data_IF_383879003032
#
_entry.id   IF_383879003032
#
_cell.length_a   1.000
_cell.length_b   1.000
_cell.length_c   1.000
_cell.angle_alpha   90.00
_cell.angle_beta   90.00
_cell.angle_gamma   90.00
#
_symmetry.space_group_name_H-M   'P 1'
#
loop_
_entity.id
_entity.type
_entity.pdbx_description
1 polymer ?
#
# COMPACT_ATOMS: atom_id res chain seq x y z
N UNK A 1 14.45 -7.32 18.06
CA UNK A 1 14.98 -6.12 17.01
C UNK A 1 14.07 -5.74 16.53
N UNK A 2 14.34 -4.93 15.59
CA UNK A 2 12.98 -3.73 15.19
C UNK A 2 12.99 -5.05 13.92
N UNK A 3 11.65 -5.01 13.77
CA UNK A 3 10.94 -6.31 12.42
C UNK A 3 10.54 -4.97 11.30
N UNK A 4 11.00 -3.67 10.68
CA UNK A 4 11.02 -3.27 9.74
C UNK A 4 12.07 -2.01 9.67
N UNK A 5 12.74 -2.30 8.56
CA UNK A 5 13.95 -1.73 8.24
C UNK A 5 13.22 -0.16 7.40
N UNK A 6 13.85 0.79 7.76
CA UNK A 6 13.75 2.01 7.29
C UNK A 6 14.45 2.65 6.68
N UNK A 7 14.43 3.49 5.45
CA UNK A 7 15.91 3.84 4.96
C UNK A 7 15.59 5.07 4.05
N UNK A 8 15.80 6.20 3.88
CA UNK A 8 14.86 7.21 3.60
C UNK A 8 16.54 7.30 1.89
N UNK A 9 15.77 8.74 1.10
CA UNK A 9 16.30 8.70 -0.13
C UNK A 9 15.70 9.66 -0.67
N UNK A 10 16.15 10.79 -0.36
CA UNK A 10 15.44 12.21 -0.56
C UNK A 10 14.36 12.22 -0.21
N UNK A 11 13.58 12.49 -1.59
CA UNK A 11 11.80 12.26 -0.84
C UNK A 11 10.88 10.60 -1.08
N UNK A 12 11.90 9.80 -1.00
CA UNK A 12 11.36 8.63 -1.19
C UNK A 12 11.76 7.95 0.32
N UNK A 13 10.67 7.68 1.08
CA UNK A 13 10.94 6.26 2.28
C UNK A 13 10.79 4.86 1.67
N UNK A 14 11.87 4.19 2.32
CA UNK A 14 11.82 2.84 1.99
C UNK A 14 11.28 2.05 3.40
N UNK A 15 10.30 1.31 3.09
CA UNK A 15 9.74 0.21 4.41
C UNK A 15 10.27 -1.22 3.85
N UNK A 16 10.67 -1.87 4.60
CA UNK A 16 11.17 -3.44 4.39
C UNK A 16 11.04 -4.02 5.67
N UNK A 17 9.67 -4.85 5.32
CA UNK A 17 9.38 -5.64 6.67
C UNK A 17 10.42 -6.90 6.52
N UNK A 18 11.82 -6.94 7.90
CA UNK A 18 12.22 -7.67 7.95
C UNK A 18 12.24 -8.91 9.42
N UNK A 19 11.44 -9.81 9.02
CA UNK A 19 11.13 -10.24 10.26
C UNK A 19 10.97 -12.01 9.54
N UNK A 20 12.51 -12.63 9.22
CA UNK A 20 12.62 -14.23 8.69
C UNK A 20 11.86 -15.24 9.05
N UNK A 21 12.03 -15.15 10.92
CA UNK A 21 11.38 -16.49 11.60
C UNK A 21 9.85 -16.19 11.36
N UNK A 22 8.98 -15.48 11.21
CA UNK A 22 7.23 -15.58 10.67
C UNK A 22 7.23 -14.82 9.07
N UNK A 23 8.56 -15.22 8.21
CA UNK A 23 8.16 -14.83 6.90
C UNK A 23 7.38 -13.28 6.85
N UNK A 24 8.17 -12.48 7.37
CA UNK A 24 7.12 -10.94 7.52
C UNK A 24 5.95 -11.26 7.63
N UNK A 25 4.98 -11.87 8.58
CA UNK A 25 4.01 -11.95 9.58
C UNK A 25 3.50 -10.62 10.46
N UNK A 26 2.72 -10.07 10.22
CA UNK A 26 1.74 -9.35 10.73
C UNK A 26 1.30 -9.73 11.89
N UNK A 27 2.81 -9.35 12.88
CA UNK A 27 2.55 -9.76 14.47
C UNK A 27 2.24 -7.77 14.82
N UNK A 28 1.81 -8.24 16.14
CA UNK A 28 1.07 -6.81 16.46
C UNK A 28 2.25 -5.43 16.86
N UNK A 29 3.73 -6.15 17.22
CA UNK A 29 4.91 -5.34 16.97
C UNK A 29 5.48 -5.10 15.53
N UNK A 30 5.06 -5.54 14.49
CA UNK A 30 5.29 -5.09 12.93
C UNK A 30 3.92 -4.52 12.51
N UNK A 31 2.52 -4.81 12.76
CA UNK A 31 1.59 -3.84 12.62
C UNK A 31 1.79 -2.26 13.18
N UNK A 32 2.38 -1.99 14.75
CA UNK A 32 2.91 -1.11 15.42
C UNK A 32 3.82 -0.35 14.89
N UNK A 33 5.30 -0.98 14.50
CA UNK A 33 6.29 -0.25 13.69
C UNK A 33 5.53 0.41 12.14
N UNK A 34 4.70 -0.51 11.45
CA UNK A 34 4.36 0.44 10.42
C UNK A 34 3.55 1.47 10.53
N UNK A 35 2.93 1.24 11.44
CA UNK A 35 1.66 2.56 11.67
C UNK A 35 2.72 3.53 12.43
N UNK A 36 3.55 3.33 13.25
CA UNK A 36 4.37 4.73 13.54
C UNK A 36 5.34 5.36 12.08
N UNK A 37 5.81 4.19 11.44
CA UNK A 37 6.15 4.72 10.23
C UNK A 37 4.90 5.58 9.22
N UNK A 38 4.07 5.37 8.75
CA UNK A 38 3.02 5.63 8.34
C UNK A 38 2.78 6.68 8.83
N UNK A 39 2.18 7.54 10.37
CA UNK A 39 1.91 8.34 10.43
C UNK A 39 2.94 9.67 10.70
N UNK A 40 4.47 8.85 10.87
CA UNK A 40 5.51 9.88 10.66
C UNK A 40 5.47 10.45 8.74
N UNK A 41 5.43 9.48 8.12
CA UNK A 41 5.65 9.77 6.43
C UNK A 41 4.44 10.29 6.37
N UNK A 42 2.84 10.65 6.78
CA UNK A 42 2.23 11.43 6.73
C UNK A 42 2.53 12.85 6.82
N UNK A 43 3.04 13.27 8.24
CA UNK A 43 2.86 14.75 8.63
C UNK A 43 4.33 15.02 7.75
N UNK A 44 5.60 14.08 6.96
CA UNK A 44 6.80 14.69 6.66
C UNK A 44 6.41 15.66 5.57
N UNK A 45 5.87 16.47 5.16
CA UNK A 45 5.79 17.33 3.62
C UNK A 45 6.82 16.96 3.01
N UNK A 46 7.88 16.37 3.12
CA UNK A 46 9.51 16.73 2.14
C UNK A 46 9.57 15.24 1.57
N UNK A 47 8.90 14.50 2.11
CA UNK A 47 8.64 12.79 1.28
C UNK A 47 7.26 12.76 -0.03
N UNK A 48 7.28 12.16 -1.29
CA UNK A 48 6.59 11.87 -1.94
C UNK A 48 6.22 10.57 -1.98
N UNK A 49 7.12 9.72 -1.53
CA UNK A 49 6.63 8.30 -1.94
C UNK A 49 7.12 7.39 -0.95
N UNK A 50 6.16 6.59 -0.43
CA UNK A 50 6.27 5.38 0.76
C UNK A 50 6.73 4.08 -0.21
N UNK A 51 8.06 3.26 -0.36
CA UNK A 51 7.93 2.04 -1.00
C UNK A 51 7.93 0.72 0.43
N UNK A 52 7.03 -0.24 0.07
CA UNK A 52 6.87 -1.04 1.11
C UNK A 52 6.87 -2.00 0.63
N UNK A 53 8.51 -3.05 1.15
CA UNK A 53 8.88 -4.21 0.66
C UNK A 53 9.19 -4.86 1.60
N UNK A 54 9.38 -6.63 1.19
CA UNK A 54 9.71 -7.06 1.88
C UNK A 54 11.12 -7.94 2.11
N UNK A 55 11.80 -8.12 2.57
CA UNK A 55 13.18 -8.98 2.68
C UNK A 55 13.11 -10.43 2.90
N UNK A 56 14.07 -11.28 2.44
CA UNK A 56 14.72 -12.57 2.41
C UNK A 56 13.31 -13.41 1.56
N UNK A 57 13.30 -12.67 0.22
CA UNK A 57 12.66 -13.16 -0.39
C UNK A 57 11.36 -13.61 -0.39
N UNK A 58 10.49 -12.87 0.84
CA UNK A 58 9.37 -12.55 0.98
C UNK A 58 8.54 -11.77 1.47
N UNK A 59 7.37 -11.14 0.53
CA UNK A 59 6.68 -9.93 1.36
C UNK A 59 5.97 -10.17 2.75
N UNK A 60 4.84 -10.72 2.72
CA UNK A 60 4.14 -10.93 3.88
C UNK A 60 3.38 -12.51 3.82
N UNK A 61 3.61 -13.18 5.35
CA UNK A 61 2.91 -14.31 5.16
C UNK A 61 1.35 -13.93 5.33
N UNK A 62 1.12 -12.52 6.16
CA UNK A 62 -0.21 -12.72 6.20
C UNK A 62 -0.15 -12.19 7.81
N UNK A 63 -1.17 -12.50 8.88
CA UNK A 63 -1.85 -12.74 10.20
C UNK A 63 -0.90 -13.40 10.86
N UNK A 64 -0.11 -13.19 11.92
CA UNK A 64 0.67 -13.80 13.35
C UNK A 64 -0.51 -15.08 13.50
N UNK A 65 -0.11 -16.24 13.43
CA UNK A 65 -0.57 -17.44 13.86
C UNK A 65 -0.40 -18.06 15.32
N UNK A 66 0.39 -17.41 15.98
CA UNK A 66 0.73 -17.40 17.74
C UNK A 66 -0.08 -16.39 18.27
N UNK A 67 -0.69 -15.23 17.15
CA UNK A 67 -1.25 -13.97 17.72
C UNK A 67 -2.91 -14.57 17.66
N UNK A 68 -2.99 -15.52 16.90
CA UNK A 68 -4.66 -15.91 16.51
C UNK A 68 -4.54 -16.68 17.45
N UNK A 69 -3.86 -17.83 18.17
CA UNK A 69 -3.87 -18.68 18.88
C UNK A 69 -3.82 -18.33 20.37
N UNK A 70 -3.62 -16.85 21.10
CA UNK A 70 -3.33 -16.23 21.65
C UNK A 70 -4.84 -15.62 21.88
N UNK A 71 -4.77 -14.96 21.13
CA UNK A 71 -6.77 -13.63 21.00
C UNK A 71 -7.76 -15.29 21.10
N UNK A 72 -7.73 -16.07 20.52
CA UNK A 72 -8.79 -17.43 21.12
C UNK A 72 -9.03 -17.72 22.66
N UNK A 73 -8.19 -17.44 23.62
CA UNK A 73 -8.40 -17.01 24.65
C UNK A 73 -8.48 -16.17 25.23
N UNK A 74 -8.86 -15.07 25.15
CA UNK A 74 -9.58 -13.76 25.37
C UNK A 74 -11.31 -14.20 24.75
N UNK A 75 -11.99 -14.10 26.41
CA UNK A 75 -13.33 -14.44 26.38
C UNK A 75 -13.84 -12.56 26.46
N UNK A 76 -15.41 -12.15 25.30
CA UNK A 76 -15.46 -11.11 25.83
C UNK A 76 -16.83 -11.59 27.13
N UNK A 77 -17.05 -10.01 27.51
CA UNK A 77 -17.55 -10.05 29.22
C UNK A 77 -19.25 -9.89 28.47
N UNK A 78 -20.27 -9.76 28.97
CA UNK A 78 -21.49 -9.48 28.65
C UNK A 78 -21.76 -7.56 28.69
N UNK A 79 -21.95 -7.30 27.82
CA UNK A 79 -22.13 -5.86 27.37
C UNK A 79 -20.69 -4.67 27.41
N UNK A 80 -19.96 -5.68 27.20
CA UNK A 80 -18.23 -5.49 26.30
C UNK A 80 -17.67 -5.83 25.19
N UNK A 81 -17.56 -4.85 24.49
CA UNK A 81 -17.04 -4.94 22.94
C UNK A 81 -15.93 -6.34 23.03
N UNK A 82 -16.07 -7.18 22.16
CA UNK A 82 -15.70 -8.67 22.16
C UNK A 82 -14.19 -7.82 21.96
N UNK A 83 -12.91 -8.25 22.33
CA UNK A 83 -11.50 -7.63 22.41
C UNK A 83 -10.71 -8.20 20.96
N UNK A 84 -11.32 -9.70 20.57
CA UNK A 84 -10.68 -10.05 19.31
C UNK A 84 -11.20 -9.06 18.41
N UNK A 85 -12.36 -8.60 18.13
CA UNK A 85 -12.70 -8.04 17.17
C UNK A 85 -12.30 -6.10 17.48
N UNK A 86 -12.17 -6.04 18.52
CA UNK A 86 -11.79 -4.55 18.98
C UNK A 86 -10.33 -4.70 18.35
N UNK A 87 -9.45 -5.29 18.69
CA UNK A 87 -7.83 -5.56 17.57
C UNK A 87 -8.07 -5.49 16.42
N UNK A 88 -8.89 -6.78 15.75
CA UNK A 88 -9.24 -6.44 14.43
C UNK A 88 -9.30 -5.05 13.58
N UNK A 89 -10.49 -4.26 14.27
CA UNK A 89 -11.03 -2.94 14.12
C UNK A 89 -9.18 -1.93 13.81
N UNK A 90 -8.60 -2.75 14.95
CA UNK A 90 -7.65 -1.27 15.18
C UNK A 90 -6.94 -1.53 13.90
N UNK A 91 -6.57 -3.43 13.05
CA UNK A 91 -6.02 -3.35 12.16
C UNK A 91 -6.40 -2.41 11.05
N UNK A 92 -7.76 -2.26 10.79
CA UNK A 92 -9.21 -1.83 10.10
C UNK A 92 -8.41 -0.16 9.61
N UNK A 93 -8.18 0.26 11.13
CA UNK A 93 -7.97 1.88 11.04
C UNK A 93 -6.30 2.26 10.72
N UNK A 94 -5.46 0.83 10.72
CA UNK A 94 -3.77 0.78 9.81
C UNK A 94 -4.56 0.50 8.57
N UNK A 95 -4.98 0.26 8.13
CA UNK A 95 -5.40 -0.14 6.41
C UNK A 95 -5.70 1.10 6.15
N UNK A 96 -6.53 2.01 6.97
CA UNK A 96 -7.72 3.06 6.02
C UNK A 96 -6.05 4.22 6.09
N UNK A 97 -5.57 3.95 7.40
CA UNK A 97 -4.13 5.23 7.24
C UNK A 97 -2.83 5.03 5.76
N UNK A 98 -3.32 3.88 5.62
CA UNK A 98 -2.40 3.33 4.94
C UNK A 98 -2.55 3.58 3.67
N UNK A 99 -4.04 3.41 3.07
CA UNK A 99 -4.33 3.94 1.57
C UNK A 99 -5.24 5.12 1.28
N UNK A 100 -5.24 5.99 2.57
CA UNK A 100 -5.11 7.52 2.41
C UNK A 100 -3.83 8.33 2.52
N UNK A 101 -3.01 7.82 2.78
CA UNK A 101 -1.87 7.95 2.98
C UNK A 101 -1.31 9.12 1.87
N UNK A 102 -1.38 10.62 2.11
CA UNK A 102 -0.99 11.67 1.38
C UNK A 102 0.45 11.90 0.44
N UNK A 103 0.99 10.61 0.31
CA UNK A 103 1.76 10.39 -0.61
C UNK A 103 1.63 9.29 -1.43
N UNK A 104 2.20 8.37 -2.47
CA UNK A 104 2.41 7.38 -3.58
C UNK A 104 2.75 6.60 -2.95
N UNK A 105 1.81 5.65 -2.57
CA UNK A 105 2.60 4.13 -2.30
C UNK A 105 2.37 2.95 -2.88
N UNK A 106 3.73 2.36 -3.07
CA UNK A 106 4.41 1.68 -3.97
C UNK A 106 4.63 0.02 -3.32
N UNK A 107 4.20 -0.43 -3.38
CA UNK A 107 4.53 -1.73 -3.08
C UNK A 107 5.40 -2.69 -4.05
N UNK A 108 6.28 -3.55 -3.11
CA UNK A 108 7.19 -4.44 -4.60
C UNK A 108 6.80 -5.58 -3.50
N UNK A 109 6.44 -6.85 -4.35
CA UNK A 109 6.34 -7.98 -3.87
C UNK A 109 7.37 -9.04 -4.37
N UNK A 110 7.79 -9.74 -3.82
CA UNK A 110 9.34 -10.57 -4.89
C UNK A 110 8.75 -11.90 -4.67
N UNK A 111 8.37 -12.33 -3.29
CA UNK A 111 7.58 -13.58 -3.08
C UNK A 111 6.39 -13.74 -2.69
N UNK A 112 6.01 -13.91 -1.29
CA UNK A 112 4.38 -14.62 -0.99
C UNK A 112 3.88 -13.55 -0.60
N UNK A 113 2.64 -12.93 -0.93
CA UNK A 113 2.12 -11.97 0.02
C UNK A 113 0.38 -12.97 0.25
N UNK A 114 0.14 -13.07 1.11
CA UNK A 114 -0.97 -13.79 2.03
C UNK A 114 -1.80 -13.00 2.93
N UNK A 115 -3.42 -13.43 2.70
CA UNK A 115 -3.60 -12.63 3.73
C UNK A 115 -4.14 -11.36 3.83
N UNK A 116 -3.28 -10.96 4.68
CA UNK A 116 -3.14 -9.36 5.54
C UNK A 116 -2.13 -8.87 4.51
N UNK A 117 -1.05 -9.82 4.15
CA UNK A 117 -0.13 -8.93 2.99
C UNK A 117 -0.82 -8.92 1.57
N UNK A 118 -1.54 -9.43 1.20
CA UNK A 118 -2.36 -9.48 0.10
C UNK A 118 -3.07 -8.03 0.11
N UNK A 119 -4.22 -7.94 1.52
CA UNK A 119 -4.52 -6.51 2.04
C UNK A 119 -3.44 -5.30 1.75
N UNK A 120 -1.98 -5.37 2.28
CA UNK A 120 -1.59 -4.30 1.94
C UNK A 120 -1.10 -3.77 0.56
N UNK A 121 -1.12 -5.15 -0.49
CA UNK A 121 -0.89 -4.89 -1.79
C UNK A 121 -2.00 -4.10 -2.17
N UNK A 122 -3.66 -4.54 -1.96
CA UNK A 122 -4.52 -4.05 -2.32
C UNK A 122 -4.71 -2.35 -2.03
N UNK A 123 -4.12 -1.95 -0.56
CA UNK A 123 -4.38 -0.42 -0.27
C UNK A 123 -3.18 0.39 -1.12
N UNK A 124 -2.21 -0.13 -2.13
CA UNK A 124 -1.14 0.85 -2.69
C UNK A 124 -1.51 1.27 -3.96
N UNK A 125 -1.05 2.58 -4.44
CA UNK A 125 -1.68 3.35 -5.20
C UNK A 125 -1.10 2.15 -7.01
N UNK A 126 0.53 1.70 -6.49
CA UNK A 126 1.09 1.12 -7.44
C UNK A 126 1.98 -0.07 -7.24
N UNK A 127 1.52 -1.65 -7.69
CA UNK A 127 1.74 -2.59 -6.82
C UNK A 127 2.77 -3.41 -8.02
N UNK A 128 4.52 -3.53 -8.36
CA UNK A 128 5.13 -4.21 -8.20
C UNK A 128 5.26 -5.98 -8.18
N UNK A 129 5.31 -6.52 -8.94
CA UNK A 129 5.52 -8.33 -8.23
C UNK A 129 6.66 -8.69 -9.57
N UNK A 130 7.20 -9.88 -8.83
CA UNK A 130 7.77 -11.12 -10.00
C UNK A 130 6.73 -11.88 -10.22
N UNK A 131 6.91 -12.65 -11.78
CA UNK A 131 6.23 -13.14 -12.07
C UNK A 131 5.84 -14.19 -11.42
N UNK A 132 6.84 -15.32 -10.68
CA UNK A 132 6.92 -16.13 -9.74
C UNK A 132 6.26 -15.76 -8.29
N UNK A 133 5.87 -14.14 -7.78
CA UNK A 133 5.31 -13.85 -6.52
C UNK A 133 3.99 -14.76 -6.35
N UNK A 134 4.00 -15.22 -5.25
CA UNK A 134 2.29 -15.89 -4.84
C UNK A 134 1.04 -15.17 -4.07
N UNK A 135 0.44 -14.82 -4.60
CA UNK A 135 -0.75 -14.09 -3.65
C UNK A 135 -2.02 -14.85 -3.46
N UNK A 136 -2.35 -14.92 -2.58
CA UNK A 136 -3.33 -15.72 -1.95
C UNK A 136 -4.74 -15.09 -0.75
N UNK A 137 -6.27 -15.23 -0.60
CA UNK A 137 -6.91 -14.97 0.54
C UNK A 137 -7.28 -16.21 0.98
N UNK A 138 -6.28 -16.60 2.25
CA UNK A 138 -6.36 -18.09 2.20
C UNK A 138 -7.14 -17.60 3.88
N UNK A 139 -7.65 -16.96 4.36
CA UNK A 139 -8.63 -16.97 5.45
C UNK A 139 -9.42 -17.70 5.38
N UNK A 140 -10.07 -18.12 4.73
CA UNK A 140 -11.68 -19.21 4.80
C UNK A 140 -11.00 -20.68 4.44
N UNK A 141 -9.86 -20.92 4.69
CA UNK A 141 -9.00 -22.61 4.06
C UNK A 141 -9.00 -22.60 6.25
N UNK A 142 -8.48 -21.45 6.99
CA UNK A 142 -8.66 -21.89 8.13
C UNK A 142 -9.71 -21.09 8.66
N UNK A 143 -11.04 -21.32 8.49
CA UNK A 143 -12.39 -21.46 9.18
C UNK A 143 -12.62 -19.41 9.20
N UNK A 144 -11.63 -18.49 8.79
CA UNK A 144 -11.41 -17.53 9.06
C UNK A 144 -11.94 -16.55 7.53
N UNK A 145 -11.92 -15.15 8.14
CA UNK A 145 -12.73 -14.31 7.09
C UNK A 145 -11.90 -12.92 6.47
N UNK A 146 -11.59 -12.82 5.59
CA UNK A 146 -10.51 -11.80 5.55
C UNK A 146 -11.25 -10.44 6.00
N UNK A 147 -11.03 -10.08 7.13
CA UNK A 147 -12.68 -9.39 7.88
C UNK A 147 -12.21 -7.71 6.98
N UNK A 148 -10.96 -7.18 7.84
CA UNK A 148 -10.82 -5.56 7.55
C UNK A 148 -9.76 -5.38 5.63
N UNK A 149 -9.41 -6.49 5.39
CA UNK A 149 -8.94 -6.20 4.07
C UNK A 149 -10.05 -6.12 2.82
N UNK A 150 -11.40 -7.02 3.33
CA UNK A 150 -11.89 -7.01 2.40
C UNK A 150 -12.46 -5.38 1.51
N UNK A 151 -13.08 -4.64 2.15
CA UNK A 151 -13.03 -3.47 1.25
C UNK A 151 -12.13 -3.22 0.53
N UNK A 152 -10.83 -3.46 0.71
CA UNK A 152 -9.46 -2.78 -0.44
C UNK A 152 -9.33 -4.07 -1.33
N UNK A 153 -9.91 -5.13 -0.94
CA UNK A 153 -9.63 -5.92 -2.10
C UNK A 153 -10.84 -5.96 -3.01
N UNK A 154 -12.13 -5.36 -2.94
CA UNK A 154 -12.97 -5.51 -3.78
C UNK A 154 -12.76 -4.58 -4.57
N UNK A 155 -12.26 -3.04 -4.07
CA UNK A 155 -12.21 -1.74 -4.33
C UNK A 155 -11.15 -2.16 -5.35
N UNK A 156 -9.72 -2.72 -5.21
CA UNK A 156 -8.29 -3.26 -6.13
C UNK A 156 -9.00 -4.08 -7.28
N UNK A 157 -9.57 -5.28 -7.00
CA UNK A 157 -9.88 -6.12 -8.17
C UNK A 157 -11.22 -6.33 -8.98
N UNK A 158 -12.20 -5.52 -7.95
CA UNK A 158 -13.65 -5.83 -8.35
C UNK A 158 -14.34 -7.00 -7.80
N UNK A 159 -15.65 -6.81 -6.99
CA UNK A 159 -16.29 -7.87 -6.27
C UNK A 159 -16.25 -9.28 -6.59
N UNK A 160 -16.60 -9.72 -8.08
CA UNK A 160 -16.50 -11.28 -8.81
C UNK A 160 -15.27 -11.90 -8.67
N UNK A 161 -14.21 -11.07 -8.63
CA UNK A 161 -12.69 -11.69 -8.63
C UNK A 161 -12.11 -11.95 -7.21
N UNK A 162 -12.59 -10.95 -6.27
CA UNK A 162 -12.26 -10.90 -4.59
C UNK A 162 -13.08 -12.25 -4.10
N UNK A 163 -14.43 -12.42 -4.53
CA UNK A 163 -15.25 -13.78 -4.05
C UNK A 163 -14.83 -14.92 -4.63
N UNK A 164 -14.16 -14.78 -6.14
CA UNK A 164 -13.36 -16.00 -6.41
C UNK A 164 -12.57 -16.43 -5.48
N UNK A 165 -11.88 -15.67 -5.34
CA UNK A 165 -10.37 -15.66 -4.39
C UNK A 165 -10.55 -16.33 -3.19
N UNK A 166 -11.74 -15.36 -2.54
CA UNK A 166 -11.93 -15.28 -0.67
C UNK A 166 -12.45 -16.77 -0.80
N UNK A 167 -13.40 -17.19 -1.69
CA UNK A 167 -14.17 -18.57 -1.46
C UNK A 167 -13.71 -19.51 -1.56
N UNK A 168 -12.09 -19.44 -2.39
CA UNK A 168 -11.75 -20.95 -2.68
C UNK A 168 -10.19 -20.93 -2.06
N UNK A 169 -9.88 -20.14 -1.20
CA UNK A 169 -8.36 -19.74 -1.30
C UNK A 169 -7.74 -20.39 -2.34
N UNK A 170 -7.60 -19.82 -3.21
CA UNK A 170 -6.58 -19.82 -4.76
C UNK A 170 -5.34 -19.10 -4.43
N UNK A 171 -4.35 -19.71 -5.02
CA UNK A 171 -3.68 -18.91 -5.06
C UNK A 171 -3.21 -18.81 -6.68
N UNK A 172 -2.93 -17.81 -6.90
CA UNK A 172 -2.50 -16.89 -8.20
C UNK A 172 -1.08 -16.68 -8.01
N UNK A 173 -0.06 -16.61 -9.07
CA UNK A 173 1.08 -15.97 -9.46
C UNK A 173 0.82 -14.99 -9.82
N UNK A 174 2.18 -13.43 -10.13
CA UNK A 174 2.34 -12.49 -10.37
C UNK A 174 1.50 -12.29 -11.81
N UNK A 175 1.31 -13.14 -12.53
CA UNK A 175 0.95 -12.89 -13.94
C UNK A 175 -0.11 -12.73 -13.95
N UNK A 176 -0.97 -13.83 -13.30
CA UNK A 176 -2.06 -13.77 -12.84
C UNK A 176 -2.82 -12.35 -12.09
N UNK A 177 -2.27 -11.98 -11.26
CA UNK A 177 -2.14 -11.03 -10.06
C UNK A 177 -2.39 -9.71 -10.87
N UNK A 178 -1.59 -9.45 -11.87
CA UNK A 178 -1.47 -8.47 -13.51
C UNK A 178 -2.88 -8.54 -13.90
N UNK A 179 -2.91 -9.61 -14.65
CA UNK A 179 -4.37 -9.97 -15.13
C UNK A 179 -5.73 -9.45 -14.58
N UNK A 180 -5.71 -9.52 -13.62
CA UNK A 180 -6.83 -9.64 -12.47
C UNK A 180 -6.57 -7.88 -11.79
N UNK A 181 -5.75 -7.09 -12.52
CA UNK A 181 -5.64 -6.12 -12.01
C UNK A 181 -4.91 -5.65 -10.58
N UNK A 182 -4.94 -6.45 -10.08
CA UNK A 182 -3.76 -6.30 -8.41
C UNK A 182 -2.56 -5.90 -8.44
N UNK A 183 -1.99 -6.58 -9.33
CA UNK A 183 -0.45 -5.79 -10.09
C UNK A 183 -0.39 -4.97 -11.11
N UNK A 184 0.15 -4.14 -11.19
CA UNK A 184 0.14 -2.94 -12.18
C UNK A 184 1.57 -3.47 -13.00
N UNK A 185 2.65 -3.89 -12.46
CA UNK A 185 3.86 -4.35 -13.57
C UNK A 185 4.74 -5.58 -13.43
N UNK A 186 4.65 -6.54 -13.84
CA UNK A 186 5.48 -7.94 -13.67
C UNK A 186 6.76 -7.62 -13.57
N UNK A 187 7.90 -8.14 -12.92
CA UNK A 187 8.68 -8.28 -13.80
C UNK A 187 9.55 -9.99 -13.74
N UNK A 188 10.06 -10.49 -14.59
CA UNK A 188 10.15 -11.66 -14.59
C UNK A 188 11.38 -11.96 -13.37
N UNK A 189 12.67 -11.11 -13.24
CA UNK A 189 13.26 -11.12 -12.35
C UNK A 189 13.45 -10.13 -11.44
N UNK A 190 14.67 -10.44 -10.50
CA UNK A 190 14.94 -9.25 -9.55
C UNK A 190 15.72 -8.17 -10.22
N UNK A 191 16.56 -8.19 -11.25
CA UNK A 191 16.77 -6.96 -11.76
C UNK A 191 15.89 -6.03 -12.69
N UNK A 192 15.15 -6.89 -13.05
CA UNK A 192 14.07 -6.19 -14.12
C UNK A 192 12.95 -5.42 -13.00
N UNK A 193 12.70 -6.22 -11.66
CA UNK A 193 11.56 -5.58 -11.01
C UNK A 193 12.60 -4.32 -10.30
N UNK A 194 13.58 -4.23 -10.10
CA UNK A 194 14.48 -3.22 -9.79
C UNK A 194 14.32 -2.09 -10.73
N UNK A 195 15.02 -2.52 -11.74
CA UNK A 195 14.77 -1.16 -13.02
C UNK A 195 13.54 -0.85 -12.94
N UNK A 196 12.38 -1.84 -12.86
CA UNK A 196 10.72 -1.58 -13.33
C UNK A 196 10.43 -0.63 -11.81
N UNK A 197 11.58 -0.67 -10.52
CA UNK A 197 10.99 -0.16 -9.40
C UNK A 197 11.30 1.61 -9.56
N UNK A 198 12.61 1.83 -9.91
CA UNK A 198 13.30 2.69 -10.25
C UNK A 198 12.69 3.36 -11.36
N UNK A 199 12.30 3.15 -12.26
CA UNK A 199 11.41 4.20 -13.26
C UNK A 199 10.29 4.42 -12.74
N UNK A 200 9.28 3.62 -11.71
CA UNK A 200 8.27 4.11 -11.58
C UNK A 200 8.16 5.49 -10.66
N UNK A 201 9.27 5.23 -9.78
CA UNK A 201 9.85 6.07 -8.79
C UNK A 201 10.80 7.83 -9.16
N UNK A 202 10.81 7.28 -11.00
CA UNK A 202 11.21 8.34 -11.73
C UNK A 202 10.36 9.07 -11.97
N UNK A 203 9.27 8.66 -12.43
CA UNK A 203 7.88 9.10 -12.35
C UNK A 203 7.27 9.88 -11.79
N UNK A 204 7.11 9.15 -10.37
CA UNK A 204 6.62 10.33 -9.21
C UNK A 204 7.29 11.48 -8.97
N UNK A 205 8.69 11.01 -9.42
CA UNK A 205 9.77 12.75 -9.01
C UNK A 205 9.60 13.69 -9.85
N UNK A 206 9.19 13.20 -10.96
CA UNK A 206 8.44 14.72 -11.76
C UNK A 206 7.27 15.02 -11.66
N UNK A 207 6.27 14.55 -10.98
CA UNK A 207 5.61 14.90 -10.54
C UNK A 207 5.12 16.15 -9.00
N UNK A 208 4.28 17.00 -9.19
CA UNK A 208 4.62 17.96 -7.64
C UNK A 208 3.46 17.37 -6.78
N UNK A 209 4.47 17.24 -5.75
CA UNK A 209 3.52 16.07 -4.52
C UNK A 209 2.56 16.54 -3.97
N UNK A 210 2.52 17.53 -3.62
CA UNK A 210 0.95 18.01 -3.52
C UNK A 210 -0.43 18.45 -4.05
N UNK A 211 -0.17 17.83 -5.68
CA UNK A 211 -0.93 17.79 -6.83
C UNK A 211 -1.27 16.23 -6.45
N UNK A 212 -0.01 15.40 -6.73
CA UNK A 212 -0.25 13.90 -5.99
C UNK A 212 -1.32 13.46 -5.22
N UNK A 213 -1.25 13.80 -3.76
CA UNK A 213 -2.08 13.85 -2.51
C UNK A 213 -3.41 13.93 -2.95
N UNK A 214 -3.49 15.72 -3.17
CA UNK A 214 -4.68 16.20 -3.44
C UNK A 214 -5.66 15.33 -5.36
N UNK A 215 -5.22 14.59 -6.28
CA UNK A 215 -5.16 13.51 -7.21
C UNK A 215 -5.70 12.41 -6.12
N UNK A 216 -4.92 11.90 -5.55
CA UNK A 216 -5.43 10.60 -4.88
C UNK A 216 -6.66 10.77 -3.51
N UNK A 217 -6.61 11.67 -2.79
CA UNK A 217 -7.79 12.19 -2.23
C UNK A 217 -9.02 12.35 -3.10
N UNK A 218 -8.96 13.13 -4.20
CA UNK A 218 -10.22 13.39 -5.09
C UNK A 218 -10.87 11.52 -5.55
N UNK A 219 -9.49 10.62 -5.91
CA UNK A 219 -10.11 9.36 -7.02
C UNK A 219 -10.59 8.09 -5.63
N UNK A 220 -10.09 9.24 -4.35
CA UNK A 220 -10.78 8.10 -3.20
C UNK A 220 -12.17 8.58 -3.31
N UNK A 221 -12.73 9.62 -3.11
CA UNK A 221 -13.88 10.36 -2.82
C UNK A 221 -14.98 10.02 -4.10
N UNK A 222 -14.57 9.74 -5.27
CA UNK A 222 -15.53 9.08 -6.42
C UNK A 222 -15.77 7.99 -5.80
N UNK A 223 -15.23 7.19 -5.10
CA UNK A 223 -16.28 5.89 -5.20
C UNK A 223 -17.03 6.30 -3.93
N UNK A 224 -17.10 7.45 -2.99
CA UNK A 224 -17.84 7.30 -1.97
C UNK A 224 -19.24 8.65 -2.35
N UNK A 225 -19.24 9.21 -3.02
CA UNK A 225 -19.67 10.47 -3.29
C UNK A 225 -20.57 10.57 -4.62
N UNK A 226 -21.85 10.93 -4.78
CA UNK A 226 -22.66 11.57 -5.78
C UNK A 226 -21.53 12.24 -7.01
N UNK A 227 -21.97 12.17 -8.21
CA UNK A 227 -21.43 12.57 -9.05
C UNK A 227 -21.43 14.33 -8.78
N UNK A 228 -22.12 15.04 -8.85
CA UNK A 228 -22.63 16.88 -8.51
C UNK A 228 -21.35 16.77 -7.40
N UNK A 229 -21.29 16.63 -5.81
CA UNK A 229 -20.10 17.02 -4.93
C UNK A 229 -19.09 16.36 -5.49
N UNK A 230 -18.93 15.84 -5.84
CA UNK A 230 -17.17 15.25 -6.30
C UNK A 230 -16.81 16.29 -7.39
N UNK A 231 -17.18 16.91 -8.21
CA UNK A 231 -17.46 17.91 -9.20
C UNK A 231 -16.94 19.43 -8.38
N UNK A 232 -17.41 19.18 -7.87
CA UNK A 232 -17.79 20.94 -6.73
C UNK A 232 -16.36 20.88 -6.13
N UNK A 233 -16.00 19.73 -5.47
CA UNK A 233 -14.52 19.49 -4.96
C UNK A 233 -13.59 19.51 -6.16
N UNK A 234 -14.06 18.62 -7.08
CA UNK A 234 -12.70 18.24 -8.22
C UNK A 234 -12.46 20.41 -7.93
N UNK A 235 -13.70 20.98 -8.92
CA UNK A 235 -13.20 22.64 -8.87
C UNK A 235 -12.14 23.26 -7.92
N UNK A 236 -12.57 23.12 -6.71
CA UNK A 236 -11.63 24.00 -5.60
C UNK A 236 -10.86 23.15 -5.57
N UNK A 237 -10.19 22.25 -5.84
CA UNK A 237 -8.87 21.07 -5.43
C UNK A 237 -8.74 21.59 -6.62
N UNK A 238 -8.63 21.91 -8.06
CA UNK A 238 -7.94 22.51 -9.15
C UNK A 238 -7.76 23.59 -9.02
N UNK A 239 -8.44 24.63 -8.40
CA UNK A 239 -8.30 26.24 -8.52
C UNK A 239 -7.36 26.22 -6.73
N UNK A 240 -7.29 25.73 -6.04
CA UNK A 240 -5.88 25.35 -4.93
C UNK A 240 -4.90 25.29 -5.65
N UNK A 241 -4.73 24.18 -6.64
CA UNK A 241 -3.40 23.45 -7.03
C UNK A 241 -3.06 24.96 -8.26
N UNK A 242 -3.48 25.21 -8.89
CA UNK A 242 -3.42 26.27 -10.17
C UNK A 242 -2.73 27.91 -9.61
N UNK A 243 -3.39 27.95 -8.01
CA UNK A 243 -2.59 29.05 -7.24
C UNK A 243 -1.38 28.87 -6.72
N UNK A 244 -1.22 27.64 -6.71
CA UNK A 244 0.17 26.86 -5.93
C UNK A 244 1.43 26.18 -6.84
N UNK A 245 1.38 25.04 -6.59
CA UNK A 245 2.27 24.32 -7.59
C UNK A 245 1.93 24.40 -9.15
N UNK A 246 0.57 24.18 -9.66
CA UNK A 246 0.62 24.93 -10.80
C UNK A 246 0.89 26.09 -11.82
N UNK A 247 1.47 27.35 -10.38
CA UNK A 247 1.78 28.80 -10.95
C UNK A 247 3.21 28.17 -11.74
N UNK A 248 4.14 27.28 -10.64
CA UNK A 248 5.50 26.70 -10.87
C UNK A 248 5.28 25.79 -12.17
N UNK A 249 4.64 24.83 -12.08
CA UNK A 249 4.52 24.03 -13.14
C UNK A 249 4.42 24.95 -14.30
N UNK A 250 3.00 25.53 -14.50
CA UNK A 250 2.90 25.86 -15.96
C UNK A 250 3.85 27.20 -16.40
N UNK A 251 4.66 27.78 -15.16
CA UNK A 251 6.09 28.52 -15.57
C UNK A 251 7.50 27.73 -16.41
N UNK A 252 7.37 26.35 -15.50
CA UNK A 252 8.47 25.51 -16.01
C UNK A 252 8.29 25.32 -17.53
N UNK A 253 6.64 24.64 -17.57
CA UNK A 253 6.65 24.86 -18.84
C UNK A 253 6.92 25.39 -19.89
N UNK A 254 6.28 26.63 -19.69
CA UNK A 254 6.83 27.55 -20.90
C UNK A 254 7.77 28.06 -20.97
N UNK A 255 8.96 27.71 -20.01
CA UNK A 255 10.35 28.27 -20.33
C UNK A 255 11.04 27.11 -20.46
N UNK A 256 10.59 26.08 -20.60
CA UNK A 256 11.00 24.65 -21.41
C UNK A 256 12.32 23.99 -20.05
N UNK A 257 12.27 24.50 -18.84
CA UNK A 257 12.92 24.06 -17.97
C UNK A 257 12.04 22.75 -16.86
N UNK A 258 12.95 21.65 -16.01
CA UNK A 258 11.92 21.23 -15.11
C UNK A 258 11.22 22.02 -14.18
N UNK A 259 10.73 21.99 -13.60
CA UNK A 259 9.80 22.45 -12.39
C UNK A 259 10.73 22.65 -11.12
N UNK A 260 10.39 22.96 -10.01
CA UNK A 260 11.25 23.18 -8.93
C UNK A 260 11.23 22.05 -8.07
N UNK A 261 9.75 21.28 -7.77
CA UNK A 261 9.89 20.27 -7.46
C UNK A 261 10.47 18.93 -7.95
N UNK A 262 10.85 18.99 -9.18
CA UNK A 262 11.58 17.50 -10.11
C UNK A 262 12.86 17.22 -9.24
N UNK A 263 12.73 16.04 -8.70
CA UNK A 263 14.09 15.12 -7.86
C UNK A 263 14.81 14.34 -9.11
N UNK A 264 15.62 13.79 -8.65
CA UNK A 264 16.46 13.01 -9.44
C UNK A 264 16.81 11.93 -8.49
N UNK A 265 16.25 10.32 -8.80
CA UNK A 265 16.27 9.44 -8.14
C UNK A 265 17.60 8.71 -9.35
N UNK A 266 18.74 8.03 -8.89
CA UNK A 266 19.31 7.47 -10.24
C UNK A 266 19.67 6.01 -9.91
N UNK A 267 19.36 5.55 -8.32
CA UNK A 267 19.35 4.26 -7.65
C UNK A 267 18.53 3.65 -6.97
N UNK A 268 18.10 2.63 -6.31
CA UNK A 268 16.96 2.17 -5.15
C UNK A 268 18.62 2.02 -4.07
N UNK A 269 18.04 2.09 -2.70
CA UNK A 269 18.81 1.84 -1.95
C UNK A 269 19.17 0.11 -1.90
N UNK A 270 20.56 -0.58 -1.24
CA UNK A 270 20.20 -1.94 -1.40
C UNK A 270 19.51 -2.23 -0.48
N UNK A 271 18.81 -3.43 -1.02
CA UNK A 271 17.72 -4.66 -0.43
C UNK A 271 17.85 -5.21 0.38
#
# INVERSE_FOLDING_TARGET
>A
MAKLRTERQGGFLFLTLDDAPTRNALSPEMVAELQAAISAATADASLRAVVLRGANGFFCAGGSMGNFQQSQQSAAKPGETDPIAANNRCFGDFMIALASLPKVLVVVVEGAAMGGGFGLACAADIVLARSGAKFALSETTLGLVPAQIAPFVVARIGQARARRLALTGERIDGVEAQRIGLVDFVAADATALEARLLAVLQGIARCAPGANAATKALLQECAELELGPILDRAAASFARQMRGEGAEGVAAFRDKRDAAWVEMIERLPKS
#
